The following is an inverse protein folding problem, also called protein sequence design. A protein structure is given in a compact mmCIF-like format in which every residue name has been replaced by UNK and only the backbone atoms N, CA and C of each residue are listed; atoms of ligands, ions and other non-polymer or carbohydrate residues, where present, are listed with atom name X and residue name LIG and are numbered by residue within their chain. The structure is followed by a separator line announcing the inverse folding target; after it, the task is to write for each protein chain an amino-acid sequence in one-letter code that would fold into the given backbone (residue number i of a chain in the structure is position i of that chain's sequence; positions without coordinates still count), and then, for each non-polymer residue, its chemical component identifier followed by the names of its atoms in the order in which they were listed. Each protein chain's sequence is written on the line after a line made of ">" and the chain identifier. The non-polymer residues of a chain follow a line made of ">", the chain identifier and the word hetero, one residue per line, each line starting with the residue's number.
data_IF_075524705991
#
_entry.id   IF_075524705991
#
_cell.length_a   1.000
_cell.length_b   1.000
_cell.length_c   1.000
_cell.angle_alpha   90.00
_cell.angle_beta   90.00
_cell.angle_gamma   90.00
#
_symmetry.space_group_name_H-M   'P 1'
#
loop_
_entity.id
_entity.type
_entity.pdbx_description
1 polymer ?
#
# COMPACT_ATOMS: atom_id res chain seq x y z
N UNK A 1 -5.11 -23.75 26.78
CA UNK A 1 -4.77 -23.24 25.59
C UNK A 1 -5.76 -22.50 24.62
N UNK A 2 -5.91 -21.40 25.60
CA UNK A 2 -7.08 -21.23 25.12
C UNK A 2 -7.18 -19.29 25.25
N UNK A 3 -6.42 -18.86 26.07
CA UNK A 3 -6.17 -17.00 26.41
C UNK A 3 -5.45 -16.38 25.79
N UNK A 4 -4.62 -16.95 24.32
CA UNK A 4 -4.36 -16.53 23.08
C UNK A 4 -5.08 -16.14 21.80
N UNK A 5 -5.87 -16.98 21.53
CA UNK A 5 -7.39 -17.57 20.91
C UNK A 5 -7.86 -15.91 21.01
N UNK A 6 -8.47 -16.03 22.00
CA UNK A 6 -9.46 -15.14 22.57
C UNK A 6 -8.99 -13.30 22.36
N UNK A 7 -7.41 -13.32 22.71
CA UNK A 7 -6.97 -11.72 22.68
C UNK A 7 -6.75 -11.64 20.88
N UNK A 8 -7.05 -13.10 20.10
CA UNK A 8 -6.56 -12.75 18.61
C UNK A 8 -8.01 -12.18 17.98
N UNK A 9 -9.45 -12.63 18.44
CA UNK A 9 -10.51 -12.70 18.38
C UNK A 9 -11.00 -10.91 18.67
N UNK A 10 -10.19 -10.64 20.03
CA UNK A 10 -10.72 -9.16 20.85
C UNK A 10 -10.22 -8.43 19.39
N UNK A 11 -8.94 -8.65 18.97
CA UNK A 11 -8.10 -7.29 17.92
C UNK A 11 -9.19 -7.63 16.77
N UNK A 12 -9.73 -8.27 16.08
CA UNK A 12 -10.35 -8.46 14.54
C UNK A 12 -11.60 -8.19 15.26
N UNK A 13 -12.65 -8.37 16.12
CA UNK A 13 -13.92 -7.55 16.24
C UNK A 13 -13.56 -6.27 16.80
N UNK A 14 -14.09 -4.79 15.63
CA UNK A 14 -13.92 -3.98 16.44
C UNK A 14 -15.01 -3.41 17.53
N UNK A 15 -13.91 -3.42 18.73
CA UNK A 15 -14.87 -3.49 19.81
C UNK A 15 -14.27 -1.59 19.91
N UNK A 16 -15.49 -0.71 19.82
CA UNK A 16 -15.49 0.69 20.18
C UNK A 16 -14.67 1.26 21.43
N UNK A 17 -13.26 1.19 21.76
CA UNK A 17 -12.25 1.66 22.83
C UNK A 17 -12.84 3.03 23.47
N UNK A 18 -13.56 3.77 22.27
CA UNK A 18 -13.47 5.41 23.06
C UNK A 18 -14.74 5.38 23.70
N UNK A 19 -15.58 4.25 23.88
CA UNK A 19 -16.90 4.90 24.72
C UNK A 19 -16.98 3.98 26.08
N UNK A 20 -15.97 3.06 26.29
CA UNK A 20 -15.76 2.14 26.89
C UNK A 20 -15.10 2.47 28.67
N UNK A 21 -15.46 2.13 29.33
CA UNK A 21 -14.78 2.52 30.87
C UNK A 21 -13.72 1.75 30.38
N UNK A 22 -12.49 2.34 31.05
CA UNK A 22 -11.07 2.26 31.15
C UNK A 22 -10.99 0.99 31.90
N UNK A 23 -11.77 0.49 33.17
CA UNK A 23 -11.62 -1.13 33.70
C UNK A 23 -11.71 -1.73 33.24
N UNK A 24 -12.83 -1.80 31.93
CA UNK A 24 -13.59 -2.69 30.96
C UNK A 24 -12.23 -3.59 29.89
N UNK A 25 -11.82 -1.91 29.13
CA UNK A 25 -10.46 -2.11 28.73
C UNK A 25 -9.89 -2.88 28.97
N UNK A 26 -9.13 -2.57 30.30
CA UNK A 26 -8.00 -3.63 30.49
C UNK A 26 -8.35 -4.98 30.87
N UNK A 27 -9.54 -5.52 31.04
CA UNK A 27 -10.27 -6.83 31.17
C UNK A 27 -10.28 -7.20 29.55
N UNK A 28 -10.52 -6.64 28.69
CA UNK A 28 -10.29 -7.05 27.50
C UNK A 28 -9.35 -7.09 26.89
N UNK A 29 -8.17 -6.18 26.79
CA UNK A 29 -6.80 -5.95 26.59
C UNK A 29 -6.17 -7.15 27.49
N UNK A 30 -6.80 -7.53 28.23
CA UNK A 30 -5.46 -8.19 29.91
C UNK A 30 -4.59 -7.92 29.92
N UNK A 31 -4.48 -6.57 30.15
CA UNK A 31 -3.32 -6.26 30.76
C UNK A 31 -3.46 -5.42 32.30
N UNK A 32 -2.84 -5.26 32.83
CA UNK A 32 -2.72 -4.42 34.59
C UNK A 32 -2.38 -3.28 34.06
N UNK A 33 -2.64 -2.42 35.15
CA UNK A 33 -2.65 -0.57 35.35
C UNK A 33 -1.01 -0.40 35.55
N UNK A 34 -0.01 -1.60 36.21
CA UNK A 34 1.68 -2.06 36.40
C UNK A 34 1.93 -2.26 34.50
N UNK A 35 1.32 -2.71 33.75
CA UNK A 35 1.99 -2.83 32.46
C UNK A 35 1.56 -4.99 31.97
N UNK A 36 2.56 -5.14 31.41
CA UNK A 36 2.88 -6.30 30.98
C UNK A 36 4.46 -6.71 31.17
N UNK A 37 4.17 -8.24 32.22
CA UNK A 37 5.27 -8.82 32.49
C UNK A 37 6.53 -9.09 31.01
N UNK A 38 7.45 -9.38 31.15
CA UNK A 38 8.36 -9.46 30.30
C UNK A 38 8.05 -11.00 29.33
N UNK A 39 7.45 -11.85 29.78
CA UNK A 39 6.88 -13.20 29.44
C UNK A 39 5.91 -13.29 28.63
N UNK A 40 4.79 -11.93 29.18
CA UNK A 40 3.53 -11.90 28.42
C UNK A 40 3.47 -11.09 27.20
N UNK A 41 4.56 -9.99 27.07
CA UNK A 41 5.05 -9.29 25.83
C UNK A 41 5.78 -10.32 25.00
N UNK A 42 6.83 -11.31 25.26
CA UNK A 42 7.37 -12.24 24.66
C UNK A 42 6.35 -12.91 23.84
N UNK A 43 5.17 -13.78 24.25
CA UNK A 43 3.66 -14.32 23.99
C UNK A 43 3.12 -13.53 22.84
N UNK A 44 2.87 -12.42 23.35
CA UNK A 44 2.25 -11.58 22.23
C UNK A 44 2.96 -11.34 21.22
N UNK A 45 4.43 -10.89 21.42
CA UNK A 45 5.28 -11.08 19.73
C UNK A 45 5.54 -12.03 19.24
N UNK A 46 5.11 -13.00 19.68
CA UNK A 46 4.95 -14.47 19.17
C UNK A 46 3.27 -14.39 17.97
N UNK A 47 2.34 -13.80 18.81
CA UNK A 47 1.18 -14.19 18.62
C UNK A 47 1.09 -13.05 17.56
N UNK A 48 1.59 -11.46 17.76
CA UNK A 48 0.99 -9.96 16.74
C UNK A 48 1.81 -10.16 15.97
N UNK A 49 2.90 -10.70 16.09
CA UNK A 49 4.28 -10.05 15.30
C UNK A 49 4.69 -8.61 15.87
N UNK A 50 5.68 -8.40 15.20
CA UNK A 50 6.43 -6.73 15.12
C UNK A 50 5.36 -6.11 14.70
N UNK A 51 4.97 -4.92 15.42
CA UNK A 51 4.49 -3.29 14.46
C UNK A 51 5.07 -3.08 14.47
N UNK A 52 5.79 -3.52 12.97
CA UNK A 52 6.60 -2.91 12.04
C UNK A 52 5.58 -2.33 10.98
N UNK A 53 5.28 -1.26 10.67
CA UNK A 53 4.93 -0.33 9.48
C UNK A 53 5.58 -1.15 8.20
N UNK A 54 4.82 -1.82 7.53
CA UNK A 54 5.72 -2.03 6.02
C UNK A 54 6.28 -1.16 5.54
N UNK A 55 7.66 -0.77 5.94
CA UNK A 55 8.26 0.15 4.93
C UNK A 55 7.90 -0.15 3.58
N UNK A 56 7.39 0.15 2.53
CA UNK A 56 7.20 0.32 1.17
C UNK A 56 8.32 0.68 0.81
N UNK A 57 9.75 0.00 0.20
CA UNK A 57 10.91 0.73 -0.22
C UNK A 57 10.33 1.19 -1.61
N UNK A 58 9.66 2.28 -1.71
CA UNK A 58 9.54 2.66 -2.97
C UNK A 58 10.87 3.11 -3.99
N UNK A 59 11.30 1.95 -4.69
CA UNK A 59 12.29 2.23 -5.75
C UNK A 59 12.33 3.21 -6.45
N UNK A 60 13.34 4.53 -6.62
CA UNK A 60 13.51 5.70 -7.06
C UNK A 60 12.95 5.86 -8.17
N UNK A 61 13.15 3.92 -9.01
CA UNK A 61 13.41 4.15 -10.54
C UNK A 61 11.72 4.07 -10.63
N UNK A 62 11.49 2.77 -9.90
CA UNK A 62 9.71 2.63 -9.95
C UNK A 62 8.80 4.47 -9.62
N UNK A 63 9.33 4.60 -9.25
CA UNK A 63 9.15 6.41 -8.96
C UNK A 63 8.60 6.65 -10.38
N UNK A 64 9.86 6.96 -11.04
CA UNK A 64 10.23 7.55 -11.67
C UNK A 64 9.85 7.08 -13.35
N UNK A 65 9.77 5.33 -13.13
CA UNK A 65 9.08 4.77 -14.84
C UNK A 65 7.37 4.87 -14.22
N UNK A 66 6.71 5.49 -13.07
CA UNK A 66 5.01 5.55 -12.60
C UNK A 66 5.31 7.00 -13.55
N UNK A 67 5.87 7.84 -13.06
CA UNK A 67 6.33 9.20 -13.54
C UNK A 67 6.43 9.35 -14.84
N UNK A 68 6.61 8.21 -16.19
CA UNK A 68 7.01 8.02 -17.47
C UNK A 68 5.64 7.83 -17.68
N UNK A 69 5.01 7.19 -17.11
CA UNK A 69 3.35 6.93 -17.31
C UNK A 69 2.08 7.70 -16.83
N UNK A 70 3.27 9.13 -16.54
CA UNK A 70 1.44 10.67 -16.36
C UNK A 70 1.15 10.76 -17.50
N UNK A 71 -0.14 10.90 -17.64
CA UNK A 71 -0.46 11.67 -19.32
C UNK A 71 0.39 12.60 -19.75
N UNK A 72 0.64 13.75 -18.78
CA UNK A 72 1.60 14.63 -19.68
C UNK A 72 2.94 14.59 -20.13
N UNK A 73 3.83 13.36 -19.87
CA UNK A 73 5.07 12.84 -20.37
C UNK A 73 4.49 12.14 -22.13
N UNK A 74 3.40 11.43 -21.98
CA UNK A 74 2.82 11.58 -23.41
C UNK A 74 3.04 12.50 -24.53
N UNK A 75 2.25 13.82 -24.07
CA UNK A 75 1.96 14.76 -24.98
C UNK A 75 3.05 15.20 -25.19
N UNK A 76 4.14 15.20 -25.00
CA UNK A 76 5.58 15.67 -25.30
C UNK A 76 6.12 14.40 -25.88
N UNK A 77 6.39 13.01 -25.87
CA UNK A 77 6.28 12.00 -26.72
C UNK A 77 5.82 11.90 -28.30
N UNK A 78 3.92 11.86 -28.04
CA UNK A 78 3.25 12.51 -29.28
C UNK A 78 3.86 13.49 -30.03
N UNK A 79 4.38 14.87 -29.82
CA UNK A 79 4.56 15.88 -29.98
C UNK A 79 5.81 15.69 -30.80
N UNK A 80 7.05 15.16 -30.27
CA UNK A 80 8.24 14.11 -30.76
C UNK A 80 7.88 13.74 -32.11
N UNK A 81 7.45 12.85 -31.78
CA UNK A 81 6.57 11.61 -33.11
C UNK A 81 6.12 12.57 -34.38
N UNK A 82 5.28 13.31 -33.71
CA UNK A 82 4.49 14.29 -35.19
C UNK A 82 5.40 15.31 -35.94
N UNK A 83 6.56 15.82 -35.01
CA UNK A 83 7.59 16.80 -35.51
C UNK A 83 8.09 15.85 -36.15
N UNK A 84 8.66 14.81 -36.34
CA UNK A 84 9.34 13.67 -36.61
C UNK A 84 9.01 13.61 -38.09
N UNK A 85 7.44 12.97 -37.95
CA UNK A 85 6.49 12.80 -39.04
C UNK A 85 6.12 13.99 -39.98
N UNK A 86 5.87 14.81 -39.54
CA UNK A 86 5.77 16.21 -40.42
C UNK A 86 6.71 16.99 -41.02
N UNK A 87 8.30 16.37 -40.52
CA UNK A 87 9.12 16.61 -41.18
C UNK A 87 9.37 15.77 -42.51
N UNK A 88 9.51 14.34 -42.26
CA UNK A 88 9.53 13.05 -43.46
C UNK A 88 8.48 12.57 -43.82
N UNK A 89 7.02 13.32 -43.95
CA UNK A 89 5.80 12.66 -44.56
C UNK A 89 5.62 11.50 -43.73
N UNK A 90 5.72 11.19 -42.85
CA UNK A 90 5.16 9.66 -42.38
C UNK A 90 4.65 9.73 -41.71
N UNK A 91 2.47 9.83 -41.87
CA UNK A 91 1.69 9.92 -40.92
C UNK A 91 1.34 8.72 -40.61
N UNK A 92 2.01 7.18 -41.11
CA UNK A 92 2.06 5.82 -40.83
C UNK A 92 2.31 5.62 -39.88
N UNK A 93 3.72 5.93 -39.11
CA UNK A 93 4.34 5.43 -38.17
C UNK A 93 3.64 6.18 -36.95
N UNK A 94 2.67 7.07 -36.88
CA UNK A 94 1.62 7.60 -35.74
C UNK A 94 0.84 6.55 -35.95
N UNK A 95 -0.08 6.77 -36.86
CA UNK A 95 -1.61 5.71 -36.74
C UNK A 95 -0.88 4.40 -36.35
N UNK A 96 0.26 3.58 -36.70
CA UNK A 96 0.93 2.47 -35.59
C UNK A 96 0.92 2.73 -34.21
N UNK A 97 1.69 3.54 -33.85
CA UNK A 97 1.80 3.87 -32.44
C UNK A 97 0.88 4.05 -31.65
N UNK A 98 -0.22 5.13 -32.32
CA UNK A 98 -1.44 4.98 -31.66
C UNK A 98 -2.45 3.79 -31.23
N UNK A 99 -2.75 3.04 -32.42
CA UNK A 99 -2.87 1.63 -31.84
C UNK A 99 -2.49 0.71 -31.50
N UNK A 100 -1.19 0.23 -31.47
CA UNK A 100 -0.50 -0.84 -30.27
C UNK A 100 -1.04 0.04 -29.05
N UNK A 101 -0.62 1.45 -28.55
CA UNK A 101 -0.94 2.04 -27.26
C UNK A 101 -2.42 1.45 -26.66
N UNK A 102 -3.51 1.82 -27.74
CA UNK A 102 -4.69 1.44 -27.58
C UNK A 102 -4.87 -0.06 -27.25
N UNK A 103 -4.43 -1.17 -27.74
CA UNK A 103 -3.96 -2.41 -27.57
C UNK A 103 -3.31 -2.88 -25.87
N UNK A 104 -2.64 -2.02 -25.22
CA UNK A 104 -1.98 -2.11 -24.21
C UNK A 104 -2.96 -1.42 -22.74
N UNK A 105 -3.53 -0.81 -23.48
CA UNK A 105 -4.45 -0.24 -22.13
C UNK A 105 -6.32 -1.15 -22.33
N UNK A 106 -6.32 -2.42 -22.92
CA UNK A 106 -7.56 -3.10 -22.03
C UNK A 106 -7.45 -4.19 -21.70
#
# INVERSE_FOLDING_TARGET
>A
MTDTEALKAITTENIDLENVPVEEVFQHLKCTKEGLTSNEVQERLNLFGYNKLEEKKESKILKFLGFMWNPLSWVMEAAAIMAIGLAHGGVRLFTSFLRLHMYIGK
#
